data_IF_800906961235
#
_entry.id   IF_800906961235
#
_cell.length_a   1.000
_cell.length_b   1.000
_cell.length_c   1.000
_cell.angle_alpha   90.00
_cell.angle_beta   90.00
_cell.angle_gamma   90.00
#
_symmetry.space_group_name_H-M   'P 1'
#
loop_
_entity.id
_entity.type
_entity.pdbx_description
1 polymer ?
#
# COMPACT_ATOMS: atom_id res chain seq x y z
N UNK A 1 37.73 -16.97 35.34
CA UNK A 1 37.84 -15.95 34.18
C UNK A 1 36.31 -15.51 34.76
N UNK A 2 36.19 -13.97 34.26
CA UNK A 2 35.43 -13.06 34.05
C UNK A 2 33.98 -13.45 33.93
N UNK A 3 33.21 -13.30 34.53
CA UNK A 3 31.79 -13.01 33.37
C UNK A 3 31.51 -12.18 32.44
N UNK A 4 30.96 -13.22 31.28
CA UNK A 4 30.28 -12.77 29.69
C UNK A 4 29.39 -12.36 30.18
N UNK A 5 28.74 -11.87 28.33
CA UNK A 5 27.42 -11.69 28.49
C UNK A 5 26.82 -12.22 26.60
N UNK A 6 25.71 -12.39 26.98
CA UNK A 6 24.77 -12.66 25.53
C UNK A 6 24.83 -11.53 24.71
N UNK A 7 24.82 -11.75 23.45
CA UNK A 7 25.41 -10.51 22.46
C UNK A 7 23.82 -10.02 21.99
N UNK A 8 22.73 -10.93 22.09
CA UNK A 8 21.31 -10.07 21.85
C UNK A 8 20.94 -9.09 23.07
N UNK A 9 20.85 -9.58 24.20
CA UNK A 9 20.32 -9.40 25.52
C UNK A 9 20.81 -8.90 26.22
N UNK A 10 22.27 -8.84 26.59
CA UNK A 10 23.14 -8.17 27.70
C UNK A 10 23.13 -9.58 28.99
N UNK A 11 22.32 -10.93 28.36
CA UNK A 11 22.38 -11.24 30.19
C UNK A 11 24.12 -11.79 30.58
N UNK A 12 23.83 -11.95 32.21
CA UNK A 12 25.24 -11.90 32.55
C UNK A 12 25.43 -13.44 32.87
N UNK A 13 26.37 -14.08 32.02
CA UNK A 13 26.93 -15.76 32.16
C UNK A 13 27.85 -15.68 32.94
N UNK A 14 27.57 -15.75 34.36
CA UNK A 14 28.16 -15.75 35.03
C UNK A 14 29.19 -16.84 35.25
N UNK A 15 30.46 -16.47 35.75
CA UNK A 15 31.80 -17.76 35.12
C UNK A 15 31.72 -18.62 36.61
N UNK A 16 31.93 -19.87 36.56
CA UNK A 16 32.74 -20.67 37.73
C UNK A 16 32.96 -19.80 38.83
N UNK A 17 32.85 -19.98 40.14
CA UNK A 17 33.57 -19.66 41.39
C UNK A 17 33.23 -17.78 41.58
N UNK A 18 32.66 -17.43 40.68
CA UNK A 18 32.49 -16.04 40.25
C UNK A 18 31.09 -15.54 41.35
N UNK A 19 30.73 -14.27 42.48
CA UNK A 19 29.88 -13.38 42.30
C UNK A 19 29.50 -14.46 43.90
N UNK A 20 30.47 -15.12 44.47
CA UNK A 20 29.98 -15.87 46.02
C UNK A 20 29.09 -14.36 46.98
N UNK A 21 27.75 -14.70 47.24
CA UNK A 21 27.62 -13.34 47.98
C UNK A 21 26.37 -12.69 47.37
N UNK A 22 26.57 -12.12 45.83
CA UNK A 22 25.88 -11.71 44.74
C UNK A 22 25.23 -12.66 43.73
N UNK A 23 25.28 -13.55 43.12
CA UNK A 23 24.81 -14.46 42.16
C UNK A 23 23.33 -14.30 42.65
N UNK A 24 22.68 -14.59 43.40
CA UNK A 24 21.08 -13.83 43.44
C UNK A 24 20.70 -12.65 43.26
N UNK A 25 21.39 -11.24 43.17
CA UNK A 25 21.75 -10.20 42.15
C UNK A 25 21.34 -10.21 41.30
N UNK A 26 22.36 -10.98 40.37
CA UNK A 26 23.03 -10.86 39.03
C UNK A 26 21.76 -11.66 38.34
N UNK A 27 20.99 -12.63 39.05
CA UNK A 27 20.14 -14.09 38.37
C UNK A 27 18.83 -13.12 38.52
N UNK A 28 18.42 -12.35 39.53
CA UNK A 28 17.52 -11.35 39.29
C UNK A 28 17.54 -10.43 38.33
N UNK A 29 18.54 -9.67 37.84
CA UNK A 29 18.86 -8.69 36.70
C UNK A 29 18.46 -9.35 35.78
N UNK A 30 18.99 -10.32 35.79
CA UNK A 30 19.24 -11.88 34.36
C UNK A 30 17.01 -11.88 34.10
N UNK A 31 16.82 -12.29 34.86
CA UNK A 31 14.85 -12.25 35.14
C UNK A 31 14.51 -11.20 34.63
N UNK A 32 14.84 -9.82 34.95
CA UNK A 32 14.10 -8.70 34.77
C UNK A 32 14.55 -8.47 32.95
N UNK A 33 15.60 -8.60 32.41
CA UNK A 33 16.65 -8.36 31.17
C UNK A 33 15.69 -9.30 30.80
N UNK A 34 14.49 -10.75 30.57
CA UNK A 34 14.28 -11.37 29.91
C UNK A 34 12.61 -10.85 30.03
N UNK A 35 12.18 -10.21 31.11
CA UNK A 35 11.07 -9.48 31.08
C UNK A 35 10.43 -8.41 30.18
N UNK A 36 12.00 -7.64 30.04
CA UNK A 36 12.11 -6.52 29.11
C UNK A 36 11.97 -6.86 28.23
N UNK A 37 13.07 -7.95 27.13
CA UNK A 37 12.97 -8.68 26.23
C UNK A 37 11.52 -9.26 25.47
N UNK A 38 10.44 -9.74 26.46
CA UNK A 38 9.85 -10.46 25.89
C UNK A 38 8.45 -9.69 26.06
N UNK A 39 8.29 -8.81 27.08
CA UNK A 39 6.83 -7.99 27.48
C UNK A 39 7.18 -6.37 27.37
N UNK A 40 8.72 -6.17 27.43
CA UNK A 40 8.59 -4.67 27.76
C UNK A 40 7.86 -3.75 26.78
N UNK A 41 7.34 -2.72 27.17
CA UNK A 41 6.64 -1.00 26.11
C UNK A 41 7.20 -0.30 27.52
N UNK A 42 7.82 0.48 26.49
CA UNK A 42 8.46 1.77 26.98
C UNK A 42 8.04 2.56 26.13
N UNK A 43 8.09 4.27 26.61
CA UNK A 43 7.83 5.09 25.63
C UNK A 43 9.20 5.85 25.68
N UNK A 44 9.71 6.36 24.52
CA UNK A 44 11.14 7.09 25.06
C UNK A 44 10.99 8.74 24.34
N UNK A 45 11.21 9.31 25.45
CA UNK A 45 11.17 10.68 24.91
C UNK A 45 12.49 11.10 24.25
N UNK A 46 12.01 11.66 22.88
CA UNK A 46 13.45 12.68 21.64
C UNK A 46 13.60 13.94 22.42
N UNK A 47 14.47 14.69 22.77
CA UNK A 47 15.03 15.78 23.48
C UNK A 47 15.37 16.55 22.47
N UNK A 48 15.73 16.27 21.06
CA UNK A 48 16.89 16.50 19.80
C UNK A 48 16.21 15.66 18.56
N UNK A 49 16.70 16.44 17.72
CA UNK A 49 16.67 15.58 16.49
C UNK A 49 17.91 14.57 16.27
N UNK A 50 19.01 15.20 16.56
CA UNK A 50 20.71 14.56 16.51
C UNK A 50 21.16 14.58 15.13
N UNK A 51 21.63 13.61 14.59
CA UNK A 51 21.85 13.50 13.09
C UNK A 51 22.24 11.98 12.87
N UNK A 52 23.00 11.79 11.51
CA UNK A 52 23.67 10.84 11.45
C UNK A 52 24.91 10.49 11.88
N UNK A 53 26.09 11.62 12.30
CA UNK A 53 26.87 11.02 13.22
C UNK A 53 26.87 11.76 14.93
N UNK A 54 25.72 12.26 15.19
CA UNK A 54 25.39 11.99 16.55
C UNK A 54 23.77 11.82 16.74
N UNK A 55 23.54 10.37 16.41
CA UNK A 55 21.99 10.10 16.57
C UNK A 55 21.83 9.96 17.66
N UNK A 56 20.40 10.09 18.85
CA UNK A 56 19.88 9.66 19.94
C UNK A 56 20.46 8.22 20.15
N UNK A 57 20.52 8.07 21.26
CA UNK A 57 21.38 6.21 21.54
C UNK A 57 20.28 5.71 22.26
N UNK A 58 19.92 4.02 21.57
CA UNK A 58 19.03 3.37 21.93
C UNK A 58 19.28 2.35 22.75
N UNK A 59 19.90 2.13 23.76
CA UNK A 59 20.86 0.96 24.14
C UNK A 59 20.05 -0.13 24.76
N UNK A 60 20.94 -1.09 24.14
CA UNK A 60 20.95 -2.77 24.79
C UNK A 60 22.39 -2.85 25.51
N UNK A 61 22.15 -2.77 26.94
CA UNK A 61 23.42 -2.52 28.26
C UNK A 61 23.36 -3.91 28.18
N UNK A 62 24.90 -4.17 28.71
CA UNK A 62 24.92 -5.37 29.27
C UNK A 62 25.03 -5.68 30.94
N UNK A 63 24.15 -7.11 31.74
CA UNK A 63 24.00 -6.76 33.17
C UNK A 63 22.78 -5.99 33.53
N UNK A 64 22.09 -4.69 32.21
CA UNK A 64 21.35 -4.12 33.02
C UNK A 64 20.35 -3.79 32.56
N UNK A 65 19.02 -3.02 32.47
CA UNK A 65 17.80 -2.43 32.07
C UNK A 65 17.97 -1.60 30.73
N UNK A 66 17.64 -2.08 29.67
CA UNK A 66 18.06 -0.44 28.89
C UNK A 66 17.16 -0.41 28.01
N UNK A 67 16.39 1.02 27.51
CA UNK A 67 15.23 1.10 26.43
C UNK A 67 15.46 0.88 25.07
N UNK A 68 16.49 -0.19 24.52
CA UNK A 68 16.53 -0.60 23.56
C UNK A 68 16.44 -2.13 23.80
N UNK A 69 16.01 -2.60 24.70
CA UNK A 69 15.72 -4.06 24.97
C UNK A 69 14.36 -4.21 24.59
N UNK A 70 13.31 -3.38 24.95
CA UNK A 70 11.72 -3.42 24.91
C UNK A 70 11.29 -4.29 23.88
N UNK A 71 10.19 -4.94 24.01
CA UNK A 71 9.97 -5.35 22.58
C UNK A 71 9.27 -4.31 21.83
N UNK A 72 8.32 -3.68 22.80
CA UNK A 72 7.39 -2.25 22.00
C UNK A 72 8.18 -1.22 22.60
N UNK A 73 8.44 -0.29 22.12
CA UNK A 73 9.00 1.18 21.79
C UNK A 73 8.32 2.12 21.15
N UNK A 74 8.22 3.25 21.53
CA UNK A 74 7.11 4.64 21.32
C UNK A 74 8.00 5.49 21.86
N UNK A 75 8.66 6.27 20.30
CA UNK A 75 9.13 7.55 20.34
C UNK A 75 8.31 8.72 20.84
N UNK A 76 8.49 9.14 21.08
CA UNK A 76 7.31 10.75 21.75
C UNK A 76 8.29 11.72 21.64
N UNK A 77 8.08 12.97 22.05
CA UNK A 77 8.94 14.39 22.23
C UNK A 77 7.79 15.41 23.17
N UNK A 78 8.47 15.96 23.85
CA UNK A 78 8.25 17.30 24.64
C UNK A 78 7.70 18.40 23.82
N UNK A 79 7.23 18.33 22.55
CA UNK A 79 7.32 19.64 21.87
C UNK A 79 7.67 19.09 20.18
N UNK A 80 7.60 19.96 19.19
CA UNK A 80 8.23 19.98 17.58
C UNK A 80 9.75 20.09 17.88
N UNK A 81 10.58 18.90 17.71
CA UNK A 81 12.02 18.65 17.30
C UNK A 81 12.81 19.93 16.08
N UNK A 82 11.35 20.19 15.21
CA UNK A 82 12.31 20.64 13.85
C UNK A 82 12.60 19.98 12.87
N UNK A 83 12.69 18.99 13.21
CA UNK A 83 13.11 18.02 11.54
C UNK A 83 12.81 16.75 12.23
N UNK A 84 13.43 15.74 11.32
CA UNK A 84 13.87 14.29 11.10
C UNK A 84 14.64 14.31 12.79
N UNK A 85 14.46 12.71 13.51
CA UNK A 85 15.18 12.52 14.29
C UNK A 85 15.83 11.12 14.02
N UNK A 86 17.13 11.49 14.72
CA UNK A 86 17.92 10.07 14.34
C UNK A 86 18.12 9.24 15.63
N UNK A 87 18.11 8.24 15.63
CA UNK A 87 18.23 7.33 16.02
C UNK A 87 18.82 5.97 15.85
N UNK A 88 19.93 5.76 16.55
CA UNK A 88 20.98 4.09 16.31
C UNK A 88 20.88 3.28 17.82
N UNK A 89 20.16 1.93 17.11
CA UNK A 89 20.39 0.79 18.16
C UNK A 89 21.95 0.39 18.91
N UNK A 90 22.00 0.20 19.70
CA UNK A 90 23.64 -0.19 20.19
C UNK A 90 23.40 -1.06 21.36
N UNK A 91 24.56 -2.07 20.95
CA UNK A 91 25.45 -2.13 20.63
C UNK A 91 25.30 -2.82 18.74
N UNK A 92 26.38 -2.46 17.98
CA UNK A 92 26.10 -2.86 16.57
C UNK A 92 25.84 -4.45 16.08
N UNK A 93 26.17 -5.25 16.93
CA UNK A 93 26.42 -6.48 17.28
C UNK A 93 24.86 -7.04 17.85
N UNK A 94 23.97 -6.30 18.05
CA UNK A 94 22.65 -7.15 18.73
C UNK A 94 22.05 -7.23 17.76
N UNK A 95 20.80 -8.45 18.04
CA UNK A 95 19.79 -9.19 16.04
C UNK A 95 18.86 -8.48 17.26
N UNK A 96 17.93 -7.90 16.62
CA UNK A 96 16.62 -8.00 17.61
C UNK A 96 15.43 -7.89 16.20
N UNK A 97 14.25 -8.03 16.80
CA UNK A 97 13.04 -7.77 16.07
C UNK A 97 12.28 -6.97 17.30
N UNK A 98 11.75 -6.31 16.90
CA UNK A 98 11.39 -4.58 17.87
C UNK A 98 9.97 -4.47 16.79
N UNK A 99 8.60 -4.08 17.60
CA UNK A 99 7.25 -3.73 17.23
C UNK A 99 8.19 -1.44 17.95
N UNK A 100 8.07 -0.68 16.74
CA UNK A 100 7.98 0.82 17.04
C UNK A 100 7.21 1.71 16.50
N UNK A 101 6.68 2.62 17.22
CA UNK A 101 5.89 3.38 17.06
C UNK A 101 6.18 4.72 16.81
N UNK A 102 6.19 5.78 16.14
CA UNK A 102 6.87 6.80 15.95
C UNK A 102 4.98 8.05 16.54
N UNK A 103 4.92 8.38 17.38
CA UNK A 103 3.88 9.10 17.98
C UNK A 103 5.04 11.00 18.18
N UNK A 104 5.75 11.45 17.60
CA UNK A 104 6.74 12.63 17.44
C UNK A 104 5.49 13.69 17.02
N UNK A 105 5.61 14.77 17.84
CA UNK A 105 4.71 15.97 17.43
C UNK A 105 5.20 16.85 15.78
N UNK A 106 3.95 17.32 15.27
CA UNK A 106 4.60 18.33 13.92
C UNK A 106 4.60 17.25 12.81
N UNK A 107 4.02 15.90 13.20
CA UNK A 107 4.80 14.97 11.59
C UNK A 107 6.00 15.40 11.10
N UNK A 108 6.69 14.72 12.57
CA UNK A 108 8.42 14.61 12.30
C UNK A 108 8.46 12.95 11.90
N UNK A 109 9.36 12.43 11.50
CA UNK A 109 9.75 11.01 10.93
C UNK A 109 11.42 11.06 12.02
N UNK A 110 10.68 9.79 12.07
CA UNK A 110 12.21 8.93 12.77
C UNK A 110 12.84 7.98 12.11
N UNK A 111 14.05 8.36 11.47
CA UNK A 111 15.18 7.54 10.95
C UNK A 111 15.72 6.81 12.10
N UNK A 112 15.86 5.51 12.01
CA UNK A 112 16.38 4.38 12.73
C UNK A 112 17.57 3.75 12.12
N UNK A 113 18.40 3.37 12.49
CA UNK A 113 19.70 2.30 12.07
C UNK A 113 20.33 2.02 13.20
N UNK A 114 21.37 0.79 12.56
CA UNK A 114 22.07 0.09 13.50
C UNK A 114 24.06 0.20 13.04
N UNK A 115 24.81 -0.03 13.30
CA UNK A 115 26.21 0.32 13.03
C UNK A 115 26.66 1.61 12.23
N UNK A 116 27.22 1.89 11.08
CA UNK A 116 27.46 3.12 10.74
C UNK A 116 26.44 3.19 9.99
N UNK A 117 26.00 4.84 9.98
CA UNK A 117 24.60 5.39 8.99
C UNK A 117 25.25 5.40 7.60
N UNK A 118 23.96 4.66 6.89
CA UNK A 118 23.81 4.74 5.26
C UNK A 118 22.63 4.61 5.26
N UNK A 119 21.81 5.46 4.04
CA UNK A 119 20.89 5.69 3.54
C UNK A 119 19.91 4.15 3.12
N UNK A 120 20.83 3.04 2.32
CA UNK A 120 21.22 1.59 2.22
C UNK A 120 20.56 0.74 3.46
N UNK A 121 20.82 1.13 4.39
CA UNK A 121 21.18 0.61 5.67
C UNK A 121 20.20 0.93 6.79
N UNK A 122 19.38 1.91 6.90
CA UNK A 122 18.29 2.73 7.88
C UNK A 122 16.82 2.21 7.63
N UNK A 123 16.37 2.79 8.39
CA UNK A 123 14.67 2.58 8.09
C UNK A 123 13.96 3.88 9.06
N UNK A 124 13.12 4.61 7.78
CA UNK A 124 12.79 5.50 8.02
C UNK A 124 11.21 5.12 8.52
N UNK A 125 10.83 5.71 9.75
CA UNK A 125 9.50 5.95 10.31
C UNK A 125 8.76 6.92 10.28
N UNK A 126 7.32 6.76 9.59
CA UNK A 126 6.36 8.18 9.70
C UNK A 126 5.91 8.41 11.17
N UNK A 127 5.49 9.82 10.88
CA UNK A 127 4.41 9.90 12.00
C UNK A 127 3.37 9.35 12.07
N UNK A 128 3.20 8.71 13.41
CA UNK A 128 1.90 8.29 13.41
C UNK A 128 1.90 6.73 12.85
N UNK A 129 3.11 6.11 12.24
CA UNK A 129 3.08 4.86 12.00
C UNK A 129 3.65 3.54 12.93
N UNK A 130 3.01 2.57 12.92
CA UNK A 130 3.88 1.42 13.71
C UNK A 130 4.51 0.26 13.15
N UNK A 131 5.25 0.02 12.96
CA UNK A 131 6.66 -0.91 12.07
C UNK A 131 7.22 -2.37 12.79
N UNK A 132 6.79 -2.82 12.23
CA UNK A 132 8.01 -4.21 12.96
C UNK A 132 9.17 -4.46 12.41
N UNK A 133 10.27 -3.55 13.13
CA UNK A 133 11.53 -3.98 12.08
C UNK A 133 12.50 -4.94 13.00
N UNK A 134 13.35 -5.45 11.59
CA UNK A 134 14.70 -6.31 12.20
C UNK A 134 15.80 -5.79 11.76
N UNK A 135 16.45 -5.94 13.24
CA UNK A 135 18.15 -5.38 13.17
C UNK A 135 18.97 -6.67 12.98
N UNK A 136 19.78 -6.96 12.47
CA UNK A 136 20.61 -7.97 11.98
C UNK A 136 22.15 -7.93 13.06
N UNK A 137 22.10 -6.99 13.34
CA UNK A 137 23.63 -7.27 14.44
C UNK A 137 24.88 -7.55 13.34
N UNK A 138 24.85 -6.93 12.18
CA UNK A 138 26.03 -7.16 11.17
C UNK A 138 27.03 -6.21 11.53
N UNK A 139 27.02 -5.37 12.38
CA UNK A 139 28.47 -5.08 13.05
C UNK A 139 28.70 -3.45 12.46
N UNK A 140 29.47 -2.76 11.83
CA UNK A 140 29.29 -1.54 11.07
C UNK A 140 28.68 -1.90 9.86
N UNK A 141 28.50 -2.78 9.40
CA UNK A 141 27.11 -3.14 8.48
C UNK A 141 26.03 -3.19 8.40
N UNK A 142 26.07 -3.15 9.68
CA UNK A 142 24.21 -3.94 10.02
C UNK A 142 22.99 -2.96 9.78
N UNK A 143 22.42 -4.13 8.94
CA UNK A 143 20.82 -3.15 8.32
C UNK A 143 19.55 -3.37 8.69
N UNK A 144 18.42 -2.23 9.18
CA UNK A 144 17.20 -2.06 9.61
C UNK A 144 16.30 -2.70 8.51
N UNK A 145 15.61 -3.53 8.63
CA UNK A 145 14.40 -4.09 7.52
C UNK A 145 13.27 -3.79 8.52
N UNK A 146 12.04 -3.73 7.22
CA UNK A 146 10.48 -3.50 7.51
C UNK A 146 10.20 -5.19 7.50
N UNK A 147 9.81 -6.28 8.78
CA UNK A 147 9.79 -7.57 8.75
C UNK A 147 8.27 -7.73 7.54
N UNK A 148 7.58 -6.72 7.70
CA UNK A 148 6.12 -6.97 7.35
C UNK A 148 6.16 -6.05 5.12
N UNK A 149 7.53 -6.04 4.77
CA UNK A 149 7.72 -5.50 3.13
C UNK A 149 7.20 -6.36 2.22
N UNK A 150 7.36 -7.61 2.77
CA UNK A 150 6.57 -9.03 1.70
C UNK A 150 5.81 -9.96 2.51
N UNK A 151 4.91 -8.94 3.07
CA UNK A 151 3.70 -9.78 3.53
C UNK A 151 2.89 -10.86 2.64
N UNK A 152 3.00 -12.22 2.80
CA UNK A 152 2.60 -13.00 1.85
C UNK A 152 1.39 -13.86 3.04
N UNK A 153 0.34 -13.85 2.80
CA UNK A 153 -0.76 -14.45 3.58
C UNK A 153 -1.91 -14.94 2.44
N UNK A 154 -2.12 -16.56 3.27
CA UNK A 154 -3.75 -16.55 2.20
C UNK A 154 -4.58 -16.75 2.54
N UNK A 155 -5.01 -15.23 3.13
CA UNK A 155 -6.33 -14.42 2.60
C UNK A 155 -6.11 -13.47 3.82
N UNK A 156 -6.36 -12.11 3.19
CA UNK A 156 -6.59 -10.82 4.08
C UNK A 156 -8.03 -10.49 3.95
N UNK A 157 -8.63 -10.35 5.82
CA UNK A 157 -9.86 -9.85 5.88
C UNK A 157 -9.40 -8.92 6.03
N UNK A 158 -10.19 -7.47 5.91
CA UNK A 158 -10.46 -6.08 6.82
C UNK A 158 -11.72 -5.53 6.32
N UNK A 159 -11.41 -5.05 8.09
CA UNK A 159 -13.48 -4.36 8.62
C UNK A 159 -13.20 -2.93 8.11
N UNK A 160 -12.17 -2.69 7.65
CA UNK A 160 -12.06 -0.84 7.33
C UNK A 160 -11.60 -1.04 5.98
N UNK A 161 -10.95 0.64 5.46
CA UNK A 161 -11.02 0.88 4.56
C UNK A 161 -9.61 0.30 3.91
N UNK A 162 -9.23 0.08 2.53
CA UNK A 162 -7.84 -0.64 1.91
C UNK A 162 -7.48 1.17 1.26
N UNK A 163 -6.09 1.38 1.46
CA UNK A 163 -5.65 2.51 0.89
C UNK A 163 -4.57 2.59 -0.11
N UNK A 164 -4.64 2.60 -1.08
CA UNK A 164 -3.31 1.64 -2.02
C UNK A 164 -3.04 2.89 -2.29
N UNK A 165 -1.51 3.45 -2.00
CA UNK A 165 -1.02 4.84 -2.92
C UNK A 165 -0.13 4.53 -4.30
N UNK A 166 0.25 3.02 -4.57
CA UNK A 166 0.51 2.74 -5.86
C UNK A 166 -0.59 1.84 -6.63
N UNK A 167 -0.13 1.13 -7.12
CA UNK A 167 -0.83 0.29 -8.14
C UNK A 167 -1.56 -0.94 -7.46
N UNK A 168 -2.87 -1.21 -7.73
CA UNK A 168 -3.11 -2.42 -7.28
C UNK A 168 -3.40 -3.34 -8.54
N UNK A 169 -2.58 -4.64 -8.49
CA UNK A 169 -2.36 -5.76 -9.31
C UNK A 169 -2.98 -6.84 -8.39
N UNK A 170 -4.58 -7.27 -9.39
CA UNK A 170 -5.02 -7.92 -8.81
C UNK A 170 -4.66 -9.57 -9.98
N UNK A 171 -4.15 -10.44 -9.65
CA UNK A 171 -3.78 -11.67 -10.35
C UNK A 171 -4.84 -12.79 -10.31
N UNK A 172 -5.73 -12.30 -10.77
CA UNK A 172 -7.24 -13.29 -11.11
C UNK A 172 -7.18 -14.78 -11.04
N UNK A 173 -7.85 -15.63 -10.13
CA UNK A 173 -7.93 -17.19 -10.66
C UNK A 173 -9.16 -17.30 -11.60
N UNK A 174 -10.05 -18.36 -11.75
CA UNK A 174 -10.76 -19.07 -12.60
C UNK A 174 -11.90 -17.99 -12.65
N UNK A 175 -12.39 -17.42 -11.52
CA UNK A 175 -13.81 -16.75 -11.82
C UNK A 175 -13.83 -15.13 -11.59
N UNK A 176 -12.32 -14.38 -11.79
CA UNK A 176 -12.11 -13.45 -12.00
C UNK A 176 -11.40 -12.97 -10.45
N UNK A 177 -10.86 -10.98 -10.63
CA UNK A 177 -10.28 -10.96 -9.52
C UNK A 177 -11.02 -9.79 -8.67
N UNK A 178 -11.93 -9.06 -9.10
CA UNK A 178 -12.62 -8.19 -8.75
C UNK A 178 -14.21 -8.85 -8.22
N UNK A 179 -14.92 -8.95 -7.17
CA UNK A 179 -15.99 -9.44 -7.07
C UNK A 179 -16.89 -8.56 -5.65
N UNK A 180 -18.18 -7.81 -6.44
CA UNK A 180 -18.57 -6.79 -5.37
C UNK A 180 -19.74 -8.22 -4.50
N UNK A 181 -20.03 -8.48 -3.18
CA UNK A 181 -21.02 -9.32 -2.94
C UNK A 181 -22.09 -8.39 -2.66
N UNK A 182 -22.45 -7.20 -2.82
CA UNK A 182 -23.37 -6.23 -2.58
C UNK A 182 -23.41 -5.01 -3.33
N UNK A 183 -24.99 -4.47 -3.58
CA UNK A 183 -24.77 -3.55 -4.15
C UNK A 183 -23.44 -2.46 -3.87
N UNK A 184 -22.91 -1.78 -5.00
CA UNK A 184 -21.48 -1.05 -4.64
C UNK A 184 -21.53 -0.05 -5.82
N UNK A 185 -20.58 0.90 -5.48
CA UNK A 185 -20.25 1.96 -6.64
C UNK A 185 -18.85 2.45 -6.76
N UNK A 186 -18.28 2.21 -7.98
CA UNK A 186 -16.85 2.78 -8.18
C UNK A 186 -16.93 3.97 -8.44
N UNK A 187 -16.32 4.90 -7.75
CA UNK A 187 -16.49 6.70 -8.28
C UNK A 187 -15.25 6.78 -8.96
N UNK A 188 -15.05 7.16 -9.95
CA UNK A 188 -13.81 8.21 -10.75
C UNK A 188 -13.88 9.60 -10.60
N UNK A 189 -12.87 9.96 -10.90
CA UNK A 189 -12.64 11.38 -10.68
C UNK A 189 -13.34 11.97 -11.38
N UNK A 190 -13.50 13.70 -11.15
CA UNK A 190 -14.33 14.49 -11.77
C UNK A 190 -13.78 14.87 -12.57
N UNK A 191 -14.09 15.39 -13.74
CA UNK A 191 -13.81 16.76 -14.43
C UNK A 191 -12.42 16.34 -15.40
N UNK A 192 -12.54 15.03 -15.76
CA UNK A 192 -11.67 14.10 -16.64
C UNK A 192 -12.11 13.45 -18.01
N UNK A 193 -11.08 14.18 -18.74
CA UNK A 193 -11.58 13.27 -20.29
C UNK A 193 -11.39 12.03 -20.46
N UNK A 194 -10.72 11.13 -19.63
CA UNK A 194 -10.12 9.46 -19.45
C UNK A 194 -10.70 9.17 -17.88
N UNK A 195 -11.86 9.89 -17.06
CA UNK A 195 -11.49 8.99 -15.48
C UNK A 195 -11.73 7.64 -15.46
N UNK A 196 -12.01 6.18 -15.91
CA UNK A 196 -11.89 5.45 -16.03
C UNK A 196 -11.77 4.69 -17.94
N UNK A 197 -10.89 4.40 -17.76
CA UNK A 197 -10.08 3.18 -19.03
C UNK A 197 -10.23 2.06 -19.01
N UNK A 198 -11.04 1.30 -19.46
CA UNK A 198 -11.18 -0.23 -19.93
C UNK A 198 -10.40 -0.41 -21.03
N UNK A 199 -8.79 -1.45 -20.97
CA UNK A 199 -7.68 -1.27 -21.62
C UNK A 199 -7.14 -2.13 -22.07
N UNK A 200 -6.11 -2.92 -22.96
CA UNK A 200 -4.98 -3.40 -23.22
C UNK A 200 -3.97 -3.37 -23.59
N UNK A 201 -3.11 -3.11 -22.86
CA UNK A 201 -1.28 -2.52 -23.39
C UNK A 201 -1.91 -1.30 -24.01
N UNK A 202 -1.98 -0.14 -23.74
CA UNK A 202 -2.35 0.87 -23.61
C UNK A 202 -3.78 1.43 -25.02
N UNK A 203 -4.22 0.33 -24.94
CA UNK A 203 -5.53 0.12 -26.60
C UNK A 203 -6.79 0.39 -25.67
N UNK A 204 -7.32 1.92 -25.96
CA UNK A 204 -8.67 1.75 -24.96
C UNK A 204 -9.68 1.20 -25.77
N UNK A 205 -10.75 0.20 -25.03
CA UNK A 205 -11.77 -0.61 -25.32
C UNK A 205 -12.93 0.43 -25.08
N UNK A 206 -12.85 0.76 -23.96
CA UNK A 206 -14.61 1.62 -22.77
C UNK A 206 -13.25 2.70 -22.39
N UNK A 207 -14.20 4.07 -22.34
CA UNK A 207 -13.81 5.18 -21.97
C UNK A 207 -14.86 5.75 -20.97
N UNK A 208 -14.90 6.22 -19.58
CA UNK A 208 -15.61 7.33 -18.71
C UNK A 208 -15.13 8.49 -18.83
N UNK A 209 -15.91 9.24 -19.78
CA UNK A 209 -15.46 10.89 -19.73
C UNK A 209 -16.27 11.62 -18.23
N UNK A 210 -15.74 12.29 -17.90
CA UNK A 210 -16.54 13.23 -16.85
C UNK A 210 -16.44 14.50 -16.61
N UNK A 211 -15.70 15.38 -18.17
CA UNK A 211 -15.43 16.44 -18.23
C UNK A 211 -16.79 17.12 -18.17
N UNK A 212 -17.20 18.16 -17.36
CA UNK A 212 -17.90 18.87 -17.38
C UNK A 212 -18.47 19.42 -18.49
N UNK A 213 -19.98 19.08 -19.20
CA UNK A 213 -20.98 19.42 -19.74
C UNK A 213 -20.38 18.31 -21.28
N UNK A 214 -19.64 17.71 -21.12
CA UNK A 214 -19.13 16.86 -22.27
C UNK A 214 -19.41 15.20 -21.22
N UNK A 215 -19.59 15.33 -20.47
CA UNK A 215 -19.56 13.43 -19.97
C UNK A 215 -20.11 12.30 -20.90
N UNK A 216 -19.56 11.62 -21.29
CA UNK A 216 -19.94 10.52 -22.30
C UNK A 216 -19.32 9.11 -21.58
N UNK A 217 -19.96 7.82 -22.27
CA UNK A 217 -19.36 6.58 -22.06
C UNK A 217 -18.99 6.14 -23.60
N UNK A 218 -17.83 6.29 -23.93
CA UNK A 218 -17.05 6.02 -25.12
C UNK A 218 -17.19 4.56 -25.37
N UNK A 219 -17.41 3.82 -26.58
CA UNK A 219 -16.77 2.85 -27.33
C UNK A 219 -15.66 2.73 -28.27
N UNK A 220 -14.65 2.95 -27.88
CA UNK A 220 -13.57 2.90 -29.04
C UNK A 220 -12.63 1.61 -29.95
N UNK A 221 -13.71 0.61 -29.76
CA UNK A 221 -13.77 -0.41 -30.28
C UNK A 221 -15.14 -0.89 -30.71
N UNK A 222 -15.20 -1.90 -31.58
CA UNK A 222 -16.91 -2.26 -32.26
C UNK A 222 -17.77 -2.41 -30.96
N UNK A 223 -18.64 -1.99 -30.68
CA UNK A 223 -19.63 -2.52 -29.51
C UNK A 223 -20.56 -4.08 -30.40
N UNK A 224 -20.35 -5.16 -30.11
CA UNK A 224 -21.22 -6.00 -30.63
C UNK A 224 -22.31 -6.57 -29.22
N UNK A 225 -23.61 -6.55 -29.60
CA UNK A 225 -24.52 -6.53 -28.03
C UNK A 225 -25.57 -8.11 -29.01
N UNK A 226 -24.98 -9.14 -28.24
CA UNK A 226 -25.71 -10.25 -29.02
C UNK A 226 -27.38 -10.51 -28.37
N UNK A 227 -27.87 -9.29 -27.52
CA UNK A 227 -29.38 -8.95 -26.81
C UNK A 227 -30.01 -8.16 -27.82
N UNK A 228 -31.36 -8.11 -27.51
CA UNK A 228 -32.33 -6.68 -27.08
C UNK A 228 -31.45 -5.33 -27.18
N UNK A 229 -31.20 -4.36 -28.11
CA UNK A 229 -30.93 -2.64 -27.45
C UNK A 229 -32.20 -2.12 -27.22
N UNK A 230 -32.69 -1.44 -25.89
CA UNK A 230 -33.67 -0.73 -26.43
C UNK A 230 -33.04 1.05 -25.95
N UNK A 231 -33.55 1.73 -26.76
CA UNK A 231 -33.12 3.26 -26.71
C UNK A 231 -33.83 4.11 -25.92
N UNK A 232 -33.74 4.66 -25.01
CA UNK A 232 -34.91 5.94 -24.91
C UNK A 232 -35.29 7.17 -25.44
N UNK A 233 -33.92 7.67 -26.04
CA UNK A 233 -34.02 9.03 -26.62
C UNK A 233 -33.50 8.42 -27.68
N UNK A 234 -32.78 9.51 -28.37
CA UNK A 234 -32.30 10.02 -29.94
C UNK A 234 -31.18 9.08 -30.52
N UNK A 235 -31.44 8.40 -31.19
CA UNK A 235 -30.21 7.75 -31.97
C UNK A 235 -29.41 8.72 -33.27
N UNK A 236 -28.45 8.59 -32.99
CA UNK A 236 -27.75 9.86 -33.76
C UNK A 236 -26.09 8.59 -34.51
N UNK A 237 -26.30 9.05 -35.95
CA UNK A 237 -25.32 8.03 -36.49
C UNK A 237 -24.82 8.78 -37.37
N UNK A 238 -23.14 9.27 -37.23
CA UNK A 238 -22.37 10.01 -37.77
C UNK A 238 -22.19 11.40 -37.03
N UNK A 239 -22.20 12.67 -38.35
CA UNK A 239 -22.04 13.92 -38.07
C UNK A 239 -22.55 14.58 -38.96
N UNK A 240 -22.64 15.75 -39.14
CA UNK A 240 -23.41 16.82 -39.93
C UNK A 240 -21.80 16.78 -41.01
N UNK A 241 -22.24 16.31 -41.89
CA UNK A 241 -21.56 16.33 -43.67
C UNK A 241 -20.58 15.38 -42.90
N UNK A 242 -20.43 14.62 -42.57
CA UNK A 242 -19.80 12.94 -42.36
C UNK A 242 -20.95 11.95 -41.51
N UNK A 243 -21.44 11.16 -42.57
CA UNK A 243 -22.42 10.57 -42.00
C UNK A 243 -21.83 8.98 -42.20
N UNK A 244 -22.77 7.98 -41.41
CA UNK A 244 -22.06 6.44 -41.57
C UNK A 244 -23.22 5.99 -41.74
N UNK A 245 -22.96 4.72 -42.33
CA UNK A 245 -24.66 4.01 -43.20
C UNK A 245 -24.94 3.80 -41.55
N UNK A 246 -26.07 3.22 -41.95
CA UNK A 246 -27.45 2.71 -41.20
C UNK A 246 -27.71 1.59 -41.45
N UNK A 247 -27.51 0.42 -40.89
CA UNK A 247 -27.91 -0.51 -41.94
C UNK A 247 -28.82 -1.85 -41.07
N UNK A 248 -30.33 -1.97 -41.41
CA UNK A 248 -30.64 -3.54 -41.21
C UNK A 248 -30.90 -4.37 -41.23
N UNK A 249 -30.85 -5.59 -41.07
CA UNK A 249 -31.16 -6.87 -42.29
C UNK A 249 -32.42 -7.10 -41.40
N UNK A 250 -33.12 -7.97 -42.70
CA UNK A 250 -34.37 -8.72 -42.70
C UNK A 250 -33.96 -10.27 -41.99
N UNK A 251 -34.81 -10.94 -41.78
CA UNK A 251 -34.57 -12.56 -41.61
C UNK A 251 -34.52 -13.18 -42.92
N UNK A 252 -34.58 -12.91 -43.81
CA UNK A 252 -34.45 -13.62 -45.52
C UNK A 252 -33.30 -13.04 -45.70
N UNK A 253 -32.07 -13.34 -46.18
CA UNK A 253 -31.05 -13.06 -46.73
C UNK A 253 -31.57 -12.42 -47.86
N UNK A 254 -30.74 -11.37 -48.03
CA UNK A 254 -30.74 -10.34 -49.04
C UNK A 254 -31.60 -9.17 -48.91
N UNK A 255 -32.33 -9.23 -47.66
CA UNK A 255 -33.23 -8.11 -47.04
C UNK A 255 -32.96 -7.48 -46.13
N UNK A 256 -33.13 -5.90 -46.18
CA UNK A 256 -32.32 -5.11 -45.66
C UNK A 256 -33.14 -3.72 -45.60
N UNK A 257 -33.25 -2.81 -44.72
CA UNK A 257 -33.26 -1.14 -44.90
C UNK A 257 -32.20 -0.74 -44.49
N UNK A 258 -30.87 0.15 -45.61
CA UNK A 258 -29.91 0.89 -45.52
C UNK A 258 -30.37 2.50 -45.59
N UNK A 259 -29.70 3.29 -44.49
CA UNK A 259 -29.25 4.86 -45.08
C UNK A 259 -27.87 4.74 -45.78
N UNK A 260 -27.99 4.92 -46.96
CA UNK A 260 -26.14 4.49 -47.59
C UNK A 260 -26.00 6.29 -47.74
N UNK A 261 -25.05 6.91 -46.62
CA UNK A 261 -24.48 7.70 -46.54
C UNK A 261 -23.99 8.10 -48.08
N UNK A 262 -23.46 7.87 -48.75
CA UNK A 262 -22.37 8.11 -49.87
C UNK A 262 -23.90 8.25 -51.07
N UNK A 263 -24.90 7.79 -51.13
CA UNK A 263 -25.71 8.13 -52.16
C UNK A 263 -26.84 9.27 -51.62
N UNK A 264 -26.53 9.49 -50.01
CA UNK A 264 -27.69 10.62 -49.26
C UNK A 264 -29.28 9.84 -49.64
N UNK A 265 -29.16 8.46 -49.54
CA UNK A 265 -30.31 7.81 -49.82
C UNK A 265 -30.75 6.65 -48.90
N UNK A 266 -32.01 6.43 -48.77
CA UNK A 266 -32.82 5.50 -47.69
C UNK A 266 -33.02 4.71 -49.40
N UNK A 267 -32.61 3.16 -48.95
CA UNK A 267 -32.80 1.91 -49.71
C UNK A 267 -33.40 0.76 -48.86
N UNK A 268 -34.35 0.62 -49.56
CA UNK A 268 -35.24 -0.57 -49.24
C UNK A 268 -35.03 -2.16 -49.74
N UNK A 269 -34.14 -2.98 -49.53
CA UNK A 269 -34.31 -4.12 -50.31
C UNK A 269 -35.36 -5.18 -49.79
N UNK A 270 -36.25 -5.29 -50.73
CA UNK A 270 -37.62 -6.20 -50.20
C UNK A 270 -39.07 -5.59 -50.13
N UNK A 271 -39.93 -5.87 -49.63
CA UNK A 271 -41.61 -5.49 -49.84
C UNK A 271 -41.77 -4.39 -48.49
N UNK A 272 -42.03 -3.17 -49.32
CA UNK A 272 -42.03 -2.08 -48.54
C UNK A 272 -44.03 -1.76 -48.23
N UNK A 273 -44.22 -1.90 -46.71
CA UNK A 273 -45.53 -1.74 -46.97
C UNK A 273 -45.82 -0.16 -46.19
N UNK A 274 -46.30 0.66 -46.66
CA UNK A 274 -46.45 2.20 -45.70
C UNK A 274 -48.32 1.95 -45.46
N UNK A 275 -48.18 1.92 -44.25
CA UNK A 275 -49.62 2.01 -43.36
C UNK A 275 -49.86 3.69 -43.52
N UNK A 276 -50.61 4.42 -43.76
CA UNK A 276 -50.89 5.94 -43.09
C UNK A 276 -52.06 5.85 -42.89
N UNK A 277 -52.85 6.33 -41.81
CA UNK A 277 -54.08 7.15 -41.62
C UNK A 277 -54.36 8.34 -42.33
N UNK A 278 -55.41 7.42 -42.87
CA UNK A 278 -55.95 9.09 -44.20
C UNK A 278 -56.74 10.29 -43.19
#
# INVERSE_FOLDING_TARGET
MPSSYTTNLGIEKIATGEQSGSWGDTTNTNLDILDEAVNGVISVTLGATGSSGSPTALPITDGASSTGRNKFIEFVDGGDLGGTAFVQLTPNDSEKIVHIRNSLSASRSVIIFQGTYSASNDFEILNGTDVLLKFDGAGSGAVVTNVNINLNVNGLDVDGNVDVSGDLTLSAGADGALTFGAASSVKVVDNNAAALVFEEADTAYMTLVTTNGSEAVKFDKALDVNAAVQVDGIITVGVDGTGYDFLLFGDTGGKSLLWDQSADSLIVTGTTTLVGTT
#
